data_IF_867903103761
#
_entry.id   IF_867903103761
#
_cell.length_a   1.000
_cell.length_b   1.000
_cell.length_c   1.000
_cell.angle_alpha   90.00
_cell.angle_beta   90.00
_cell.angle_gamma   90.00
#
_symmetry.space_group_name_H-M   'P 1'
#
loop_
_entity.id
_entity.type
_entity.pdbx_description
1 polymer ?
#
# COMPACT_ATOMS: atom_id res chain seq x y z
N UNK A 1 9.77 9.88 22.57
CA UNK A 1 8.69 9.32 22.14
C UNK A 1 7.95 8.68 23.08
N UNK A 2 6.64 8.86 23.11
CA UNK A 2 5.62 8.70 23.62
C UNK A 2 5.45 6.97 23.39
N UNK A 3 5.52 6.19 24.85
CA UNK A 3 5.64 4.65 24.79
C UNK A 3 4.32 4.35 23.96
N UNK A 4 3.04 4.40 23.97
CA UNK A 4 2.11 4.36 23.20
C UNK A 4 2.14 4.45 21.50
N UNK A 5 3.01 5.25 20.94
CA UNK A 5 3.43 5.31 19.73
C UNK A 5 4.23 4.22 19.10
N UNK A 6 5.39 4.23 20.31
CA UNK A 6 6.03 2.74 19.73
C UNK A 6 5.26 1.85 19.51
N UNK A 7 4.37 1.18 20.85
CA UNK A 7 3.62 0.25 20.52
C UNK A 7 2.45 0.10 19.62
N UNK A 8 2.35 1.21 19.16
CA UNK A 8 1.02 1.57 17.86
C UNK A 8 2.27 1.35 16.95
N UNK A 9 3.26 1.87 16.84
CA UNK A 9 4.18 1.48 15.52
C UNK A 9 4.65 -0.14 15.30
N UNK A 10 5.08 -0.58 16.81
CA UNK A 10 5.62 -2.25 16.72
C UNK A 10 4.18 -3.36 16.44
N UNK A 11 3.43 -2.71 16.10
CA UNK A 11 1.98 -3.43 15.69
C UNK A 11 0.71 -4.13 16.82
N UNK A 12 1.88 -3.81 17.97
CA UNK A 12 0.35 -4.26 19.60
C UNK A 12 -0.57 -4.03 19.26
N UNK A 13 -1.83 -4.91 19.06
CA UNK A 13 -3.23 -5.14 18.89
C UNK A 13 -3.86 -3.91 19.73
N UNK A 14 -3.68 -3.87 20.89
CA UNK A 14 -3.97 -3.14 22.22
C UNK A 14 -3.93 -1.43 21.81
N UNK A 15 -2.49 -1.17 20.91
CA UNK A 15 -2.87 0.62 20.56
C UNK A 15 -2.78 0.66 18.78
N UNK A 16 -3.35 -0.51 17.90
CA UNK A 16 -3.96 -0.12 16.70
C UNK A 16 -4.83 0.70 16.48
N UNK A 17 -5.50 1.19 15.65
CA UNK A 17 -6.49 2.15 15.39
C UNK A 17 -7.51 0.93 15.08
N UNK A 18 -8.72 1.23 15.24
CA UNK A 18 -9.86 -0.06 15.16
C UNK A 18 -10.35 -0.10 13.74
N UNK A 19 -10.09 0.40 12.78
CA UNK A 19 -9.90 -0.08 11.70
C UNK A 19 -8.05 -1.32 10.94
N UNK A 20 -7.36 -1.37 11.98
CA UNK A 20 -6.12 -1.67 11.37
C UNK A 20 -6.20 -3.09 12.22
N UNK A 21 -6.52 -3.29 13.38
CA UNK A 21 -7.09 -3.89 14.37
C UNK A 21 -7.43 -5.73 13.90
N UNK A 22 -7.38 -6.27 14.36
CA UNK A 22 -7.85 -8.12 13.89
C UNK A 22 -7.18 -8.88 12.83
N UNK A 23 -7.53 -10.15 12.93
CA UNK A 23 -6.82 -11.19 12.30
C UNK A 23 -7.01 -10.73 10.80
N UNK A 24 -7.61 -10.45 10.13
CA UNK A 24 -7.83 -10.21 8.60
C UNK A 24 -7.37 -9.26 8.40
N UNK A 25 -7.65 -7.75 9.42
CA UNK A 25 -6.28 -7.04 9.07
C UNK A 25 -5.04 -7.14 9.07
N UNK A 26 -4.84 -7.80 10.10
CA UNK A 26 -3.31 -8.35 10.53
C UNK A 26 -2.54 -8.80 9.02
N UNK A 27 -3.43 -10.07 8.43
CA UNK A 27 -3.16 -10.72 7.30
C UNK A 27 -2.94 -10.05 5.50
N UNK A 28 -4.17 -8.86 5.44
CA UNK A 28 -4.04 -8.29 4.51
C UNK A 28 -2.75 -6.72 4.37
N UNK A 29 -2.37 -6.66 5.89
CA UNK A 29 -1.15 -6.19 6.25
C UNK A 29 0.12 -7.06 5.49
N UNK A 30 0.16 -7.81 6.55
CA UNK A 30 1.32 -8.79 6.24
C UNK A 30 1.90 -9.12 4.24
N UNK A 31 0.85 -9.24 3.76
CA UNK A 31 0.27 -9.87 1.68
C UNK A 31 0.62 -8.53 1.50
N UNK A 32 0.37 -7.33 1.78
CA UNK A 32 0.84 -5.85 0.72
C UNK A 32 2.28 -5.91 1.91
N UNK A 33 2.79 -6.01 2.11
CA UNK A 33 4.25 -6.07 3.45
C UNK A 33 5.36 -6.45 2.41
N UNK A 34 4.61 -8.13 2.37
CA UNK A 34 5.47 -8.97 1.59
C UNK A 34 5.48 -8.56 0.05
N UNK A 35 4.94 -8.20 -0.73
CA UNK A 35 5.09 -7.72 -1.58
C UNK A 35 6.12 -6.71 -2.09
N UNK A 36 7.08 -7.62 -2.99
CA UNK A 36 8.22 -7.02 -3.59
C UNK A 36 8.66 -5.81 -4.27
N UNK A 37 7.57 -5.55 -4.66
CA UNK A 37 6.91 -4.14 -5.82
C UNK A 37 5.82 -3.54 -5.53
N UNK A 38 5.78 -1.98 -4.87
CA UNK A 38 4.43 -1.27 -5.02
C UNK A 38 5.08 -0.11 -5.80
N UNK A 39 3.79 -0.16 -7.16
CA UNK A 39 4.05 1.01 -7.60
C UNK A 39 3.38 2.11 -7.35
N UNK A 40 1.87 1.72 -6.51
CA UNK A 40 1.70 2.84 -6.08
C UNK A 40 2.19 3.45 -4.86
N UNK A 41 3.27 2.93 -4.23
CA UNK A 41 4.87 3.36 -3.09
C UNK A 41 5.52 4.19 -3.71
N UNK A 42 5.52 4.31 -5.27
CA UNK A 42 6.80 5.01 -5.97
C UNK A 42 5.79 6.75 -6.31
N UNK A 43 4.74 7.11 -5.99
CA UNK A 43 3.97 8.06 -6.40
C UNK A 43 4.57 9.03 -6.29
N UNK A 44 5.34 9.18 -5.31
CA UNK A 44 5.93 10.46 -4.54
C UNK A 44 7.20 10.99 -5.06
N UNK A 45 7.84 9.72 -5.38
CA UNK A 45 9.57 9.54 -6.12
C UNK A 45 8.97 10.20 -7.43
N UNK A 46 8.34 9.37 -8.09
CA UNK A 46 8.06 9.65 -9.68
C UNK A 46 7.36 10.92 -9.97
N UNK A 47 6.28 11.67 -9.10
CA UNK A 47 6.02 13.14 -8.91
C UNK A 47 6.52 13.67 -9.31
N UNK A 48 7.81 13.71 -8.12
CA UNK A 48 9.04 14.35 -8.27
C UNK A 48 10.09 14.27 -9.13
N UNK A 49 10.16 13.44 -9.82
CA UNK A 49 10.88 13.26 -10.77
C UNK A 49 10.58 13.81 -12.17
N UNK A 50 9.46 13.76 -11.99
CA UNK A 50 8.74 13.96 -13.33
C UNK A 50 8.36 15.97 -13.02
N UNK A 51 7.97 16.61 -12.11
CA UNK A 51 8.29 17.67 -11.48
C UNK A 51 9.88 18.56 -11.95
N UNK A 52 10.84 17.96 -11.19
CA UNK A 52 12.21 18.11 -11.73
C UNK A 52 12.43 18.17 -13.50
N UNK A 53 11.62 17.37 -14.05
CA UNK A 53 12.65 17.35 -15.83
C UNK A 53 11.64 18.39 -16.01
N UNK A 54 9.81 18.72 -16.00
CA UNK A 54 9.77 19.87 -16.09
C UNK A 54 10.03 21.25 -16.16
N UNK A 55 10.94 21.51 -14.82
CA UNK A 55 11.69 22.41 -14.95
C UNK A 55 13.08 22.42 -15.61
N UNK A 56 13.60 21.38 -15.78
CA UNK A 56 14.75 20.83 -16.50
C UNK A 56 15.16 21.05 -17.89
N UNK A 57 14.19 20.66 -18.49
CA UNK A 57 13.76 20.43 -19.86
C UNK A 57 12.58 21.13 -20.36
N UNK A 58 12.26 22.08 -20.43
CA UNK A 58 10.94 22.83 -21.33
C UNK A 58 10.85 22.29 -22.28
N UNK A 59 11.13 21.66 -23.46
CA UNK A 59 11.05 20.93 -24.54
C UNK A 59 10.37 19.62 -24.39
N UNK A 60 10.13 19.22 -23.42
CA UNK A 60 9.27 18.21 -22.82
C UNK A 60 7.53 18.85 -22.10
N UNK A 61 8.02 19.62 -21.81
CA UNK A 61 7.00 20.39 -20.86
C UNK A 61 5.24 19.82 -21.39
N UNK A 62 4.80 19.61 -22.89
CA UNK A 62 4.10 18.68 -23.34
C UNK A 62 3.53 17.54 -22.81
N UNK A 63 5.10 16.66 -23.00
CA UNK A 63 4.68 15.28 -22.57
C UNK A 63 4.25 14.85 -21.18
N UNK A 64 4.72 16.31 -20.38
CA UNK A 64 4.13 15.97 -18.40
C UNK A 64 2.95 15.69 -18.54
N UNK A 65 1.91 16.18 -18.90
CA UNK A 65 0.57 15.81 -18.49
C UNK A 65 0.52 14.30 -18.76
N UNK A 66 0.62 14.24 -20.19
CA UNK A 66 0.27 12.37 -20.56
C UNK A 66 0.91 11.37 -19.59
N UNK A 67 2.37 12.10 -19.16
CA UNK A 67 3.27 11.20 -18.31
C UNK A 67 1.96 10.92 -17.62
N UNK A 68 2.03 12.43 -17.00
CA UNK A 68 1.15 11.77 -15.19
C UNK A 68 -0.27 10.98 -15.75
N UNK A 69 -0.40 11.63 -16.58
CA UNK A 69 -2.34 10.12 -16.97
C UNK A 69 -1.31 8.88 -17.06
N UNK A 70 -0.47 8.52 -17.79
CA UNK A 70 -0.09 7.46 -17.68
C UNK A 70 -0.12 6.84 -16.36
N UNK A 71 1.14 7.43 -15.73
CA UNK A 71 1.17 6.90 -13.80
C UNK A 71 0.17 6.38 -13.02
N UNK A 72 -0.44 7.66 -13.33
CA UNK A 72 -1.93 7.21 -12.83
C UNK A 72 -2.85 6.35 -12.87
N UNK A 73 -2.77 5.40 -14.22
CA UNK A 73 -3.54 4.48 -14.86
C UNK A 73 -2.63 3.38 -14.48
N UNK A 74 -1.32 3.52 -14.55
CA UNK A 74 -0.58 2.24 -13.95
C UNK A 74 -0.57 2.44 -12.40
N UNK A 75 -1.01 3.18 -12.01
CA UNK A 75 -1.00 2.82 -10.44
C UNK A 75 -2.06 2.29 -9.97
N UNK A 76 -3.33 2.88 -10.66
CA UNK A 76 -4.83 2.59 -10.28
C UNK A 76 -4.68 1.05 -10.53
N UNK A 77 -4.34 0.48 -11.90
CA UNK A 77 -4.33 -1.14 -12.19
C UNK A 77 -3.91 -1.84 -11.07
N UNK A 78 -2.49 -1.15 -10.79
CA UNK A 78 -1.66 -1.81 -9.67
C UNK A 78 -2.51 -1.91 -8.37
N UNK A 79 -3.61 -0.82 -7.78
CA UNK A 79 -4.09 -1.21 -6.58
C UNK A 79 -5.39 -1.90 -6.92
N UNK A 80 -6.05 -2.02 -8.62
CA UNK A 80 -7.09 -2.95 -8.54
C UNK A 80 -6.37 -4.50 -8.12
N UNK A 81 -5.15 -5.02 -8.83
CA UNK A 81 -4.91 -5.88 -8.96
C UNK A 81 -4.37 -6.34 -7.75
N UNK A 82 -3.89 -5.81 -6.53
CA UNK A 82 -4.01 -5.85 -4.97
C UNK A 82 -4.78 -5.65 -4.57
N UNK A 83 -6.05 -5.05 -4.68
CA UNK A 83 -7.10 -5.36 -3.79
C UNK A 83 -8.04 -6.96 -4.50
N UNK A 84 -7.66 -7.46 -5.38
CA UNK A 84 -8.21 -8.55 -6.01
C UNK A 84 -7.39 -9.86 -5.67
N UNK A 85 -6.59 -9.85 -5.69
CA UNK A 85 -5.16 -10.43 -4.60
C UNK A 85 -5.69 -10.58 -3.29
N UNK A 86 -5.53 -9.56 -3.04
CA UNK A 86 -5.86 -9.61 -1.20
C UNK A 86 -6.90 -10.08 -1.02
N UNK A 87 -8.11 -9.75 -1.59
CA UNK A 87 -9.33 -10.51 -1.54
C UNK A 87 -9.41 -12.24 -1.27
N UNK A 88 -8.92 -12.13 -2.67
CA UNK A 88 -8.66 -14.14 -2.97
C UNK A 88 -7.87 -14.71 -1.51
N UNK A 89 -6.74 -13.80 -1.05
CA UNK A 89 -6.32 -14.81 -0.16
C UNK A 89 -6.77 -14.56 0.97
N UNK A 90 -7.61 -13.44 1.73
CA UNK A 90 -8.53 -13.16 2.37
C UNK A 90 -9.69 -14.56 3.07
N UNK A 91 -10.21 -14.75 1.42
CA UNK A 91 -11.44 -15.77 1.28
C UNK A 91 -10.82 -17.12 1.77
N UNK A 92 -9.43 -17.50 0.84
CA UNK A 92 -8.74 -18.44 1.52
C UNK A 92 -8.98 -19.08 2.61
N UNK A 93 -8.09 -18.03 3.07
CA UNK A 93 -7.78 -18.00 4.70
C UNK A 93 -8.91 -18.03 5.94
N UNK A 94 -9.39 -17.46 5.29
CA UNK A 94 -10.93 -16.68 6.39
C UNK A 94 -11.96 -16.99 5.45
N UNK A 95 -13.16 -18.49 5.39
CA UNK A 95 -13.88 -18.81 4.57
C UNK A 95 -14.98 -17.91 5.06
N UNK A 96 -14.88 -17.66 6.56
CA UNK A 96 -15.80 -17.14 7.40
C UNK A 96 -16.16 -15.66 7.48
N UNK A 97 -15.16 -15.13 6.69
CA UNK A 97 -15.12 -13.56 6.51
C UNK A 97 -15.99 -12.68 5.79
N UNK A 98 -16.93 -11.65 6.88
CA UNK A 98 -18.32 -11.34 6.83
C UNK A 98 -17.60 -9.51 6.09
N UNK A 99 -15.92 -9.26 6.01
CA UNK A 99 -15.89 -8.06 5.56
C UNK A 99 -15.59 -7.82 4.17
N UNK A 100 -16.23 -7.18 3.40
CA UNK A 100 -16.23 -6.60 2.00
C UNK A 100 -15.16 -6.44 1.57
N UNK A 101 -15.12 -6.87 0.22
CA UNK A 101 -13.70 -7.60 -0.68
C UNK A 101 -13.59 -6.38 -1.00
N UNK A 102 -14.51 -5.06 -1.14
CA UNK A 102 -13.89 -3.66 -1.43
C UNK A 102 -13.60 -2.56 -0.44
N UNK A 103 -13.61 -3.11 1.21
CA UNK A 103 -13.47 -2.19 2.23
C UNK A 103 -11.78 -3.17 2.39
N UNK A 104 -11.61 -4.36 2.09
CA UNK A 104 -10.27 -4.74 2.22
C UNK A 104 -8.97 -4.58 1.26
N UNK A 105 -9.78 -4.40 0.01
CA UNK A 105 -9.21 -3.85 -1.00
C UNK A 105 -8.43 -2.52 -1.30
N UNK A 106 -9.34 -1.56 -0.59
CA UNK A 106 -9.05 -0.20 -0.41
C UNK A 106 -8.20 0.13 0.51
N UNK A 107 -8.33 -0.86 1.76
CA UNK A 107 -7.25 -0.25 2.53
C UNK A 107 -6.07 -1.15 2.32
N UNK A 108 -5.98 -2.13 1.55
CA UNK A 108 -4.39 -2.57 1.02
C UNK A 108 -3.80 -1.39 0.06
N UNK A 109 -5.12 -1.27 -0.97
CA UNK A 109 -4.02 0.22 -1.46
C UNK A 109 -3.82 1.02 -1.04
N UNK A 110 -4.50 1.80 0.32
CA UNK A 110 -4.08 2.90 1.15
C UNK A 110 -2.76 2.60 2.02
N UNK A 111 -2.77 0.98 2.08
CA UNK A 111 -1.18 1.09 2.76
C UNK A 111 -0.26 0.64 1.87
N UNK A 112 -0.60 0.49 0.15
CA UNK A 112 0.21 0.35 -0.51
C UNK A 112 1.55 1.39 -1.21
N UNK A 113 0.34 2.38 -1.03
CA UNK A 113 0.84 3.75 -1.69
C UNK A 113 1.49 4.57 -0.65
N UNK A 114 1.48 4.25 0.49
CA UNK A 114 2.52 4.65 1.82
C UNK A 114 4.17 3.90 0.97
N UNK A 115 5.13 4.69 1.27
CA UNK A 115 6.50 4.02 1.08
C UNK A 115 6.67 2.86 2.31
N UNK A 116 7.41 1.63 2.10
CA UNK A 116 7.14 0.77 3.06
C UNK A 116 7.87 1.32 4.33
N UNK A 117 9.16 2.33 4.17
CA UNK A 117 9.79 3.13 5.46
C UNK A 117 8.50 3.59 6.32
N UNK A 118 7.65 4.28 5.70
CA UNK A 118 6.78 4.93 6.15
C UNK A 118 5.86 4.56 6.30
N UNK A 119 5.34 3.61 6.33
CA UNK A 119 3.82 2.43 6.78
C UNK A 119 3.71 2.79 8.16
N UNK A 120 2.58 3.38 8.83
CA UNK A 120 2.47 3.39 9.85
C UNK A 120 1.28 2.19 10.15
N UNK A 121 1.30 0.84 10.81
CA UNK A 121 2.43 -0.01 11.65
C UNK A 121 3.37 -0.06 11.15
N UNK A 122 4.81 -0.36 11.92
CA UNK A 122 5.70 -0.85 10.67
C UNK A 122 5.30 -2.04 9.81
N UNK A 123 6.09 -2.52 8.31
CA UNK A 123 5.84 -3.53 7.94
C UNK A 123 6.67 -4.76 8.99
N UNK A 124 5.79 -6.14 9.55
CA UNK A 124 6.35 -7.02 10.40
C UNK A 124 6.92 -8.28 9.77
N UNK A 125 6.80 -8.08 8.24
CA UNK A 125 7.12 -8.78 7.46
C UNK A 125 7.99 -8.58 6.70
N UNK A 126 9.52 -9.22 5.63
CA UNK A 126 10.33 -8.96 4.97
C UNK A 126 9.47 -9.38 3.18
N UNK A 127 10.24 -8.37 2.36
CA UNK A 127 9.82 -8.47 0.72
C UNK A 127 10.08 -9.97 0.36
N UNK A 128 8.97 -10.30 -0.23
CA UNK A 128 9.07 -11.68 -0.52
C UNK A 128 8.80 -13.13 0.02
N UNK A 129 8.39 -12.68 1.54
CA UNK A 129 7.83 -13.54 2.57
C UNK A 129 6.94 -14.73 2.30
N UNK A 130 6.71 -15.74 2.36
CA UNK A 130 5.75 -16.51 2.39
C UNK A 130 4.53 -16.39 3.27
N UNK A 131 3.36 -15.50 1.94
CA UNK A 131 2.41 -15.55 3.11
C UNK A 131 1.22 -16.48 3.08
N UNK A 132 1.19 -17.76 3.62
CA UNK A 132 0.06 -18.50 3.72
C UNK A 132 -1.22 -18.61 3.65
#
# INVERSE_FOLDING_TARGET
MSERRERMMAGEEAYLLPRDQGPIRRYVRDVVDARRFSLLGLFMPSALALLFVMFAVPQLQLYMSPAMLVLMALMTVDGIMLGRKVSRRVDAKFPNNTESRWKLGLYAAGRASQMRRMRAPRPQVERGASIG
#
